data_IF_460016925295
#
_entry.id   IF_460016925295
#
_cell.length_a   1.000
_cell.length_b   1.000
_cell.length_c   1.000
_cell.angle_alpha   90.00
_cell.angle_beta   90.00
_cell.angle_gamma   90.00
#
_symmetry.space_group_name_H-M   'P 1'
#
loop_
_entity.id
_entity.type
_entity.pdbx_description
1 polymer ?
#
# COMPACT_ATOMS: atom_id res chain seq x y z
N UNK A 1 -15.26 10.38 -64.75
CA UNK A 1 -15.41 11.40 -62.60
C UNK A 1 -15.77 10.26 -61.93
N UNK A 2 -14.77 9.05 -61.41
CA UNK A 2 -15.11 8.18 -60.02
C UNK A 2 -13.71 8.06 -59.36
N UNK A 3 -12.71 9.06 -59.22
CA UNK A 3 -11.35 8.94 -58.53
C UNK A 3 -11.17 9.42 -57.22
N UNK A 4 -12.36 10.46 -57.27
CA UNK A 4 -12.22 11.52 -56.55
C UNK A 4 -12.88 10.88 -54.76
N UNK A 5 -13.83 10.09 -54.62
CA UNK A 5 -14.64 9.33 -53.72
C UNK A 5 -13.87 8.65 -53.01
N UNK A 6 -12.73 7.94 -53.11
CA UNK A 6 -12.00 7.20 -52.36
C UNK A 6 -11.41 7.34 -51.04
N UNK A 7 -10.67 8.89 -51.47
CA UNK A 7 -9.46 9.24 -50.91
C UNK A 7 -10.39 9.40 -49.43
N UNK A 8 -11.06 10.17 -49.51
CA UNK A 8 -11.87 10.55 -47.73
C UNK A 8 -12.05 9.41 -47.02
N UNK A 9 -12.30 8.28 -47.36
CA UNK A 9 -12.14 7.07 -46.82
C UNK A 9 -11.01 6.65 -45.73
N UNK A 10 -9.94 6.17 -46.07
CA UNK A 10 -8.49 6.07 -45.70
C UNK A 10 -8.04 6.83 -44.53
N UNK A 11 -8.47 8.37 -44.85
CA UNK A 11 -7.91 9.35 -44.00
C UNK A 11 -9.25 8.99 -42.53
N UNK A 12 -10.35 9.12 -42.39
CA UNK A 12 -10.83 8.55 -41.50
C UNK A 12 -10.71 7.54 -40.93
N UNK A 13 -10.34 5.96 -41.54
CA UNK A 13 -9.84 5.27 -40.90
C UNK A 13 -8.66 5.33 -40.01
N UNK A 14 -7.15 6.10 -40.72
CA UNK A 14 -5.91 5.72 -39.83
C UNK A 14 -6.44 6.36 -38.50
N UNK A 15 -7.41 8.13 -38.29
CA UNK A 15 -7.31 8.61 -37.21
C UNK A 15 -8.04 7.76 -35.79
N UNK A 16 -8.68 6.48 -36.66
CA UNK A 16 -9.57 5.74 -35.42
C UNK A 16 -8.56 5.09 -34.65
N UNK A 17 -7.47 4.51 -35.23
CA UNK A 17 -6.88 3.40 -34.87
C UNK A 17 -5.53 4.27 -33.99
N UNK A 18 -5.39 5.34 -34.36
CA UNK A 18 -4.54 6.40 -33.74
C UNK A 18 -5.04 6.49 -32.31
N UNK A 19 -6.16 7.23 -32.00
CA UNK A 19 -7.11 6.94 -30.88
C UNK A 19 -7.08 5.80 -30.34
N UNK A 20 -7.09 4.76 -29.96
CA UNK A 20 -7.64 3.79 -29.36
C UNK A 20 -5.56 3.02 -28.87
N UNK A 21 -4.56 3.11 -29.12
CA UNK A 21 -3.05 2.85 -28.73
C UNK A 21 -3.09 4.20 -27.90
N UNK A 22 -3.50 5.49 -27.90
CA UNK A 22 -3.05 6.45 -26.83
C UNK A 22 -3.86 6.21 -25.74
N UNK A 23 -5.40 5.32 -25.44
CA UNK A 23 -6.43 4.93 -24.08
C UNK A 23 -5.56 3.93 -23.46
N UNK A 24 -3.80 3.31 -24.23
CA UNK A 24 -3.52 2.35 -22.91
C UNK A 24 -2.72 3.05 -22.66
N UNK A 25 -2.04 4.18 -22.60
CA UNK A 25 -1.07 4.75 -22.23
C UNK A 25 -1.07 5.71 -20.55
N UNK A 26 -2.65 5.35 -20.81
CA UNK A 26 -3.08 5.67 -18.90
C UNK A 26 -1.68 4.84 -17.48
N UNK A 27 -2.28 5.41 -16.05
CA UNK A 27 -1.04 5.09 -15.70
C UNK A 27 -0.70 3.79 -14.89
N UNK A 28 0.45 3.35 -15.88
CA UNK A 28 0.45 2.08 -15.08
C UNK A 28 1.45 2.05 -14.05
N UNK A 29 1.86 2.94 -13.62
CA UNK A 29 2.82 3.59 -12.72
C UNK A 29 1.83 3.17 -11.48
N UNK A 30 0.77 4.02 -11.34
CA UNK A 30 -0.18 4.16 -10.00
C UNK A 30 -0.04 2.30 -9.91
N UNK A 31 -0.80 2.28 -10.21
CA UNK A 31 -1.49 0.63 -10.23
C UNK A 31 -0.03 -0.26 -9.81
N UNK A 32 1.23 -0.10 -10.28
CA UNK A 32 2.15 -1.06 -9.68
C UNK A 32 2.56 -0.98 -8.15
N UNK A 33 2.32 0.98 -7.75
CA UNK A 33 2.55 0.96 -6.81
C UNK A 33 1.62 0.23 -5.67
N UNK A 34 -0.06 0.03 -6.47
CA UNK A 34 -0.51 0.24 -5.15
C UNK A 34 -0.97 -1.51 -5.69
N UNK A 35 -0.60 -2.95 -6.53
CA UNK A 35 -0.20 -4.00 -6.38
C UNK A 35 1.05 -4.38 -5.69
N UNK A 36 1.88 -3.55 -5.29
CA UNK A 36 2.99 -4.12 -4.63
C UNK A 36 2.26 -3.94 -3.15
N UNK A 37 1.77 -3.02 -2.84
CA UNK A 37 0.83 -3.02 -1.20
C UNK A 37 0.07 -4.20 -1.24
N UNK A 38 -0.57 -4.72 -1.87
CA UNK A 38 -1.65 -5.54 -2.00
C UNK A 38 -0.97 -7.31 -2.19
N UNK A 39 0.37 -6.99 -2.54
CA UNK A 39 1.12 -7.85 -2.26
C UNK A 39 2.05 -8.40 -1.10
N UNK A 40 2.53 -6.68 -0.05
CA UNK A 40 2.91 -7.24 0.80
C UNK A 40 1.44 -7.58 2.13
N UNK A 41 0.00 -7.07 1.67
CA UNK A 41 -0.75 -7.89 2.18
C UNK A 41 -0.89 -9.27 2.05
N UNK A 42 -0.66 -9.64 1.06
CA UNK A 42 -1.00 -11.00 0.76
C UNK A 42 0.10 -11.68 1.31
N UNK A 43 1.46 -11.53 1.33
CA UNK A 43 2.82 -11.97 2.21
C UNK A 43 2.19 -11.99 3.75
N UNK A 44 1.94 -11.12 4.18
CA UNK A 44 1.23 -10.82 5.60
C UNK A 44 0.17 -12.08 6.04
N UNK A 45 -0.67 -12.89 5.18
CA UNK A 45 -1.71 -13.13 5.41
C UNK A 45 -1.16 -14.56 5.35
N UNK A 46 -0.11 -14.80 4.23
CA UNK A 46 0.34 -16.37 4.20
C UNK A 46 1.33 -16.36 5.71
N UNK A 47 2.10 -15.62 6.27
CA UNK A 47 2.65 -15.53 7.73
C UNK A 47 1.63 -16.31 8.30
N UNK A 48 0.44 -15.37 8.77
CA UNK A 48 -0.51 -15.10 9.67
C UNK A 48 -0.76 -16.86 9.55
N UNK A 49 -1.07 -17.28 8.13
CA UNK A 49 -1.91 -18.64 7.57
C UNK A 49 -0.87 -19.90 8.23
N UNK A 50 0.54 -19.68 7.93
CA UNK A 50 1.25 -20.54 8.35
C UNK A 50 1.61 -21.05 9.87
N UNK A 51 1.43 -19.45 10.33
CA UNK A 51 1.39 -19.98 11.86
C UNK A 51 0.20 -20.36 12.81
N UNK A 52 -0.89 -19.90 11.83
CA UNK A 52 -2.19 -20.63 12.70
C UNK A 52 -2.46 -22.24 12.69
N UNK A 53 -2.51 -22.52 13.72
CA UNK A 53 -2.97 -24.25 13.67
C UNK A 53 -4.54 -24.34 13.80
N UNK A 54 -5.51 -23.70 14.07
CA UNK A 54 -6.83 -23.32 14.35
C UNK A 54 -7.27 -23.49 13.00
N UNK A 55 -8.28 -24.86 12.55
CA UNK A 55 -8.65 -24.94 11.20
C UNK A 55 -10.17 -24.19 11.28
N UNK A 56 -10.51 -24.08 12.73
CA UNK A 56 -11.44 -23.27 12.59
C UNK A 56 -11.37 -21.94 11.80
N UNK A 57 -10.62 -21.24 12.50
CA UNK A 57 -10.22 -19.59 12.43
C UNK A 57 -9.36 -19.54 10.81
N UNK A 58 -8.82 -21.01 10.32
CA UNK A 58 -8.09 -20.97 8.46
C UNK A 58 -9.34 -20.64 8.01
N UNK A 59 -10.40 -21.28 8.40
CA UNK A 59 -11.45 -21.68 7.26
C UNK A 59 -12.46 -20.70 7.40
N UNK A 60 -12.43 -19.48 8.01
CA UNK A 60 -12.78 -18.68 8.70
C UNK A 60 -12.20 -17.60 7.84
N UNK A 61 -11.05 -17.80 7.93
CA UNK A 61 -10.32 -16.48 7.02
C UNK A 61 -10.38 -16.98 5.42
N UNK A 62 -9.85 -17.76 5.14
CA UNK A 62 -10.80 -18.26 3.95
C UNK A 62 -11.66 -18.03 3.64
N UNK A 63 -12.93 -18.24 4.21
CA UNK A 63 -13.85 -17.59 3.63
C UNK A 63 -13.82 -15.90 2.76
N UNK A 64 -13.24 -15.33 3.95
CA UNK A 64 -13.22 -13.98 3.31
C UNK A 64 -12.64 -13.44 2.04
N UNK A 65 -11.42 -13.88 1.79
CA UNK A 65 -10.45 -14.13 0.21
C UNK A 65 -11.60 -14.58 -0.67
N UNK A 66 -12.99 -15.00 -0.84
CA UNK A 66 -13.61 -15.40 -2.09
C UNK A 66 -13.95 -14.64 -3.06
N UNK A 67 -13.73 -13.25 -2.63
CA UNK A 67 -14.36 -12.17 -4.04
C UNK A 67 -12.41 -11.62 -4.23
N UNK A 68 -11.73 -11.91 -3.37
CA UNK A 68 -10.43 -11.70 -3.65
C UNK A 68 -9.49 -11.98 -5.05
N UNK A 69 -9.62 -12.79 -5.68
CA UNK A 69 -9.16 -12.74 -7.28
C UNK A 69 -9.93 -11.70 -8.34
N UNK A 70 -11.05 -11.54 -8.16
CA UNK A 70 -12.24 -11.15 -9.12
C UNK A 70 -12.09 -9.37 -8.51
N UNK A 71 -12.01 -9.12 -6.90
CA UNK A 71 -11.67 -8.04 -7.07
C UNK A 71 -9.98 -7.42 -7.24
N UNK A 72 -9.01 -8.38 -7.28
CA UNK A 72 -7.97 -7.91 -8.02
C UNK A 72 -7.64 -7.68 -9.25
N UNK A 73 -8.29 -8.55 -10.39
CA UNK A 73 -8.32 -8.41 -11.42
C UNK A 73 -9.19 -7.47 -12.16
N UNK A 74 -10.34 -6.91 -11.57
CA UNK A 74 -10.49 -5.70 -11.47
C UNK A 74 -10.39 -4.02 -11.76
N UNK A 75 -9.21 -4.46 -11.14
CA UNK A 75 -8.61 -3.10 -10.42
C UNK A 75 -8.35 -2.82 -9.18
N UNK A 76 -9.53 -2.55 -8.47
CA UNK A 76 -10.14 -2.43 -7.24
C UNK A 76 -8.88 -2.65 -6.00
N UNK A 77 -7.69 -2.21 -5.99
CA UNK A 77 -6.70 -2.98 -4.90
C UNK A 77 -6.59 -2.67 -3.73
N UNK A 78 -7.47 -0.90 -3.64
CA UNK A 78 -7.82 -0.88 -2.17
C UNK A 78 -9.28 -1.91 -1.09
N UNK A 79 -9.90 -1.95 -2.23
CA UNK A 79 -10.38 -3.59 -1.24
C UNK A 79 -10.09 -4.77 -1.93
N UNK A 80 -9.11 -4.68 -2.48
CA UNK A 80 -8.31 -6.52 -1.71
C UNK A 80 -7.06 -6.52 -1.12
N UNK A 81 -6.69 -4.86 -0.82
CA UNK A 81 -6.51 -4.72 0.20
C UNK A 81 -6.93 -5.23 1.51
N UNK A 82 -8.12 -4.70 1.88
CA UNK A 82 -8.92 -4.59 2.82
C UNK A 82 -9.55 -6.14 2.91
N UNK A 83 -9.31 -7.14 1.68
CA UNK A 83 -10.10 -8.16 2.19
C UNK A 83 -8.74 -9.20 2.78
N UNK A 84 -7.87 -9.24 2.54
CA UNK A 84 -6.75 -9.51 3.23
C UNK A 84 -5.90 -8.94 4.14
N UNK A 85 -6.17 -7.99 4.92
CA UNK A 85 -5.99 -7.31 6.44
C UNK A 85 -7.55 -7.93 7.19
N UNK A 86 -8.26 -7.89 6.56
CA UNK A 86 -9.94 -8.84 7.48
C UNK A 86 -9.34 -10.40 7.25
N UNK A 87 -9.23 -11.51 6.22
CA UNK A 87 -8.54 -12.25 6.64
C UNK A 87 -7.46 -12.50 7.53
N UNK A 88 -6.59 -11.64 7.72
CA UNK A 88 -5.29 -11.80 8.58
C UNK A 88 -5.59 -11.42 10.07
N UNK A 89 -7.06 -10.33 9.81
CA UNK A 89 -7.40 -10.56 11.41
C UNK A 89 -7.88 -11.79 11.95
N UNK A 90 -8.52 -12.75 11.21
CA UNK A 90 -9.50 -13.72 11.84
C UNK A 90 -8.43 -14.72 11.84
N UNK A 91 -6.93 -14.76 11.81
CA UNK A 91 -6.03 -15.32 12.14
C UNK A 91 -5.40 -15.27 13.02
N UNK A 92 -4.71 -13.75 13.40
CA UNK A 92 -4.13 -13.19 14.32
C UNK A 92 -5.21 -11.91 15.05
N UNK A 93 -5.89 -12.76 16.15
CA UNK A 93 -6.83 -12.11 17.18
C UNK A 93 -6.11 -10.82 17.48
N UNK A 94 -6.02 -9.45 16.46
CA UNK A 94 -5.96 -8.04 16.71
C UNK A 94 -7.14 -7.57 17.14
N UNK A 95 -6.99 -6.92 18.44
CA UNK A 95 -7.93 -6.20 19.33
C UNK A 95 -8.41 -5.30 18.24
N UNK A 96 -9.83 -4.56 18.51
CA UNK A 96 -10.60 -3.63 17.71
C UNK A 96 -9.94 -2.40 17.52
N UNK A 97 -9.66 -1.85 18.84
CA UNK A 97 -8.56 -0.55 18.90
C UNK A 97 -7.78 -0.08 18.18
N UNK A 98 -6.95 -1.46 17.94
CA UNK A 98 -5.84 -1.81 17.08
C UNK A 98 -5.82 -2.08 15.28
N UNK A 99 -7.01 -1.75 14.94
CA UNK A 99 -7.15 -2.85 13.59
C UNK A 99 -6.95 -0.97 12.88
N UNK A 100 -7.26 -0.22 13.56
CA UNK A 100 -7.24 1.32 12.40
C UNK A 100 -5.93 1.48 11.66
N UNK A 101 -5.14 0.75 12.56
CA UNK A 101 -3.63 0.78 11.46
C UNK A 101 -3.46 -0.20 10.17
N UNK A 102 -4.26 -0.98 9.98
CA UNK A 102 -4.32 -2.02 9.12
C UNK A 102 -4.12 -1.36 7.72
N UNK A 103 -5.48 -0.13 7.25
CA UNK A 103 -4.60 0.43 5.79
C UNK A 103 -3.75 1.62 6.22
N UNK A 104 -3.11 1.64 7.01
CA UNK A 104 -1.53 2.62 6.83
C UNK A 104 -0.56 1.67 5.92
N UNK A 105 0.24 2.08 5.04
CA UNK A 105 1.26 1.86 4.52
C UNK A 105 2.35 2.72 3.89
N UNK A 106 3.50 2.99 3.92
CA UNK A 106 4.80 3.27 3.88
C UNK A 106 4.95 3.30 2.25
N UNK A 107 4.75 4.56 1.20
CA UNK A 107 5.17 4.84 -0.10
C UNK A 107 6.25 5.41 0.03
N UNK A 108 7.78 5.25 -0.32
CA UNK A 108 8.62 5.75 -0.84
C UNK A 108 8.42 6.71 -2.16
N UNK A 109 8.64 7.58 -2.17
CA UNK A 109 8.45 8.59 -3.15
C UNK A 109 9.69 8.65 -4.72
N UNK A 110 10.54 8.18 -3.90
CA UNK A 110 11.99 7.87 -4.78
C UNK A 110 12.40 6.64 -4.50
N UNK A 111 12.73 5.94 -5.86
CA UNK A 111 13.14 4.45 -6.17
C UNK A 111 14.59 4.66 -5.64
N UNK A 112 15.42 5.49 -6.05
CA UNK A 112 16.67 5.66 -5.87
C UNK A 112 16.89 6.40 -4.13
N UNK A 113 18.02 5.75 -3.49
CA UNK A 113 18.52 6.20 -2.03
C UNK A 113 19.30 7.67 -2.40
N UNK A 114 19.02 8.54 -1.73
CA UNK A 114 20.37 9.98 -2.21
C UNK A 114 20.96 9.33 -1.11
N UNK A 115 22.32 8.49 -0.89
CA UNK A 115 23.58 8.62 -0.56
C UNK A 115 24.45 9.75 -0.25
N UNK A 116 24.07 11.16 -0.73
CA UNK A 116 24.78 11.93 -0.32
C UNK A 116 24.32 12.32 1.18
N UNK A 117 23.07 12.73 1.20
CA UNK A 117 22.68 13.11 2.04
C UNK A 117 21.90 11.82 3.50
N UNK A 118 22.17 10.14 2.90
CA UNK A 118 21.25 9.09 3.76
C UNK A 118 20.02 9.66 4.00
N UNK A 119 19.12 9.73 3.00
CA UNK A 119 17.98 10.51 3.23
C UNK A 119 16.65 9.10 1.91
N UNK A 120 15.55 8.80 2.81
CA UNK A 120 14.69 8.20 2.00
C UNK A 120 13.44 9.33 2.31
N UNK A 121 12.99 9.38 1.34
CA UNK A 121 11.67 10.65 1.35
C UNK A 121 10.10 9.21 0.97
N UNK A 122 9.14 9.89 1.52
CA UNK A 122 7.81 9.20 1.53
C UNK A 122 6.65 9.46 1.66
N UNK A 123 5.64 8.82 1.53
CA UNK A 123 4.43 8.97 2.80
C UNK A 123 4.12 8.01 3.26
N UNK A 124 3.22 8.33 4.51
CA UNK A 124 1.99 7.15 5.04
C UNK A 124 0.78 7.67 4.63
N UNK A 125 -0.02 6.54 3.99
CA UNK A 125 -0.77 6.77 3.21
C UNK A 125 -1.70 5.58 3.53
N UNK A 126 -3.51 5.93 3.59
CA UNK A 126 -4.43 4.85 3.93
C UNK A 126 -4.63 4.47 2.62
N UNK A 127 -4.41 3.16 2.59
CA UNK A 127 -4.66 1.92 1.11
C UNK A 127 -6.21 1.85 1.16
N UNK A 128 -7.02 2.44 2.05
CA UNK A 128 -8.79 1.87 2.27
C UNK A 128 -8.92 2.92 3.63
N UNK A 129 -10.16 3.40 3.80
CA UNK A 129 -10.55 3.89 4.45
C UNK A 129 -11.10 2.82 6.27
N UNK A 130 -10.21 3.49 6.85
CA UNK A 130 -10.47 2.54 8.85
C UNK A 130 -11.80 2.06 9.10
N UNK A 131 -12.05 0.65 9.39
CA UNK A 131 -13.08 0.49 10.24
C UNK A 131 -13.24 0.81 11.11
N UNK A 132 -12.17 0.31 12.30
CA UNK A 132 -12.16 1.62 13.40
C UNK A 132 -11.63 3.10 13.35
N UNK A 133 -12.13 3.79 14.64
CA UNK A 133 -11.82 4.86 15.47
C UNK A 133 -10.13 4.82 15.13
N UNK A 134 -9.63 6.26 14.12
CA UNK A 134 -7.85 6.78 14.17
C UNK A 134 -8.12 6.89 15.76
N UNK A 135 -6.89 6.55 16.87
CA UNK A 135 -7.21 7.43 18.20
C UNK A 135 -6.69 8.36 17.93
N UNK A 136 -7.13 9.50 19.23
CA UNK A 136 -6.72 11.07 18.59
C UNK A 136 -5.94 11.87 19.27
N UNK A 137 -4.76 10.60 19.89
CA UNK A 137 -3.33 10.53 20.80
C UNK A 137 -2.75 9.83 19.95
N UNK A 138 -1.58 9.59 19.58
CA UNK A 138 -0.33 8.99 19.20
C UNK A 138 0.59 9.35 17.97
N UNK A 139 1.31 8.31 17.62
CA UNK A 139 2.34 9.15 16.50
C UNK A 139 2.80 7.51 16.08
N UNK A 140 2.55 8.28 14.90
CA UNK A 140 3.64 6.89 13.76
C UNK A 140 5.22 7.42 13.44
N UNK A 141 5.84 6.15 13.28
CA UNK A 141 7.61 6.47 13.29
C UNK A 141 7.84 5.53 12.69
N UNK A 142 8.54 5.54 11.43
CA UNK A 142 9.67 4.92 10.76
C UNK A 142 10.54 4.13 11.63
N UNK A 143 10.60 2.64 11.85
CA UNK A 143 11.69 2.18 12.55
C UNK A 143 12.74 0.95 11.93
N UNK A 144 13.82 1.12 12.10
CA UNK A 144 14.64 -0.27 11.24
C UNK A 144 14.42 -1.74 11.94
N UNK A 145 15.24 -2.39 11.55
CA UNK A 145 14.90 -4.16 11.55
C UNK A 145 15.23 -4.13 13.46
N UNK A 146 16.36 -3.48 13.71
CA UNK A 146 16.66 -3.70 14.94
C UNK A 146 15.50 -2.62 15.94
N UNK A 147 14.46 -2.21 15.29
CA UNK A 147 13.70 -1.02 16.38
C UNK A 147 13.95 0.07 16.16
N UNK A 148 15.01 0.38 15.75
CA UNK A 148 15.58 2.07 15.73
C UNK A 148 15.12 3.03 15.46
N UNK A 149 14.63 4.31 15.54
CA UNK A 149 14.32 5.31 14.48
C UNK A 149 14.45 5.52 13.84
N UNK A 150 14.61 6.07 12.18
CA UNK A 150 14.67 6.24 11.39
C UNK A 150 13.94 7.87 10.78
N UNK A 151 12.96 8.30 11.20
CA UNK A 151 12.10 9.25 10.70
C UNK A 151 11.71 9.86 12.64
N UNK A 152 11.48 11.07 12.39
CA UNK A 152 10.84 11.81 13.46
C UNK A 152 9.01 10.85 13.50
N UNK A 153 8.45 10.67 15.02
CA UNK A 153 7.06 10.60 15.22
C UNK A 153 6.63 12.00 14.56
N UNK A 154 5.13 11.29 14.16
CA UNK A 154 4.19 12.21 13.35
C UNK A 154 3.11 11.69 13.97
N UNK A 155 1.94 12.56 14.11
CA UNK A 155 1.12 12.35 14.81
C UNK A 155 0.15 11.54 14.16
N UNK A 156 -0.85 10.71 14.52
CA UNK A 156 -1.19 9.59 13.94
C UNK A 156 -3.26 10.75 13.43
N UNK A 157 -3.64 11.98 14.25
CA UNK A 157 -4.75 12.41 13.72
C UNK A 157 -4.50 12.74 12.97
N UNK A 158 -3.54 13.42 11.96
CA UNK A 158 -2.56 14.00 10.90
C UNK A 158 -3.19 12.97 9.73
N UNK A 159 -2.87 11.50 9.49
CA UNK A 159 -3.34 10.53 8.87
C UNK A 159 -4.44 10.76 8.46
N UNK A 160 -5.91 11.01 9.73
CA UNK A 160 -6.90 11.19 8.84
C UNK A 160 -7.36 12.21 7.39
N UNK A 161 -6.31 12.75 7.30
CA UNK A 161 -6.51 14.51 6.79
C UNK A 161 -6.43 14.07 5.28
N UNK A 162 -4.53 13.12 5.27
CA UNK A 162 -4.35 13.13 4.25
C UNK A 162 -3.03 11.89 4.11
N UNK A 163 -2.44 11.83 2.83
CA UNK A 163 -0.99 11.03 3.41
C UNK A 163 -0.03 12.29 3.45
N UNK A 164 0.84 11.62 4.38
CA UNK A 164 1.95 11.91 5.56
C UNK A 164 3.07 12.06 5.43
N UNK A 165 4.19 12.94 4.55
CA UNK A 165 5.31 12.92 4.27
C UNK A 165 5.93 12.73 5.33
N UNK A 166 7.09 12.09 4.68
CA UNK A 166 8.20 11.69 5.99
C UNK A 166 9.32 11.70 5.40
N UNK A 167 10.27 12.06 6.20
CA UNK A 167 11.76 11.89 5.94
C UNK A 167 12.33 10.73 6.81
N UNK A 168 12.98 10.24 5.98
CA UNK A 168 13.84 9.31 7.14
C UNK A 168 15.08 9.41 6.53
N UNK A 169 16.10 9.36 7.97
CA UNK A 169 17.52 9.12 7.76
C UNK A 169 17.94 8.17 8.09
N UNK A 170 19.19 7.42 7.26
CA UNK A 170 19.08 5.84 7.38
C UNK A 170 20.72 5.74 7.77
N UNK A 171 20.70 4.33 8.28
CA UNK A 171 22.26 4.35 9.31
C UNK A 171 23.54 4.30 8.13
N UNK A 172 24.18 4.59 8.52
CA UNK A 172 25.99 4.44 8.17
C UNK A 172 26.17 2.58 7.47
N UNK A 173 27.13 2.97 6.65
CA UNK A 173 27.28 1.39 6.01
C UNK A 173 26.54 1.00 5.36
N UNK A 174 25.27 1.24 4.76
CA UNK A 174 23.83 0.81 3.50
C UNK A 174 24.67 1.65 2.67
N UNK A 175 25.10 -0.26 1.87
CA UNK A 175 25.23 -0.12 0.51
C UNK A 175 24.35 0.76 -0.59
N UNK A 176 24.44 0.82 -1.66
CA UNK A 176 23.44 1.02 -2.93
C UNK A 176 22.82 -0.07 -3.33
N UNK A 177 21.64 -0.49 -3.26
CA UNK A 177 20.97 -1.60 -3.73
C UNK A 177 19.47 -1.86 -3.63
N UNK A 178 19.00 -2.81 -3.96
CA UNK A 178 17.28 -2.62 -3.72
C UNK A 178 17.76 -3.04 -2.37
N UNK A 179 16.04 -2.52 -1.88
CA UNK A 179 16.27 -2.34 -0.17
C UNK A 179 14.71 -3.58 0.01
N UNK A 180 14.83 -4.31 1.33
CA UNK A 180 13.78 -4.09 1.86
C UNK A 180 13.76 -4.04 3.47
N UNK A 181 12.50 -2.68 3.09
CA UNK A 181 12.69 -2.27 4.52
C UNK A 181 11.29 -2.69 5.07
N UNK A 182 11.77 -3.63 6.29
CA UNK A 182 10.79 -3.48 7.16
C UNK A 182 10.93 -2.75 8.27
N UNK A 183 9.48 -1.83 8.70
CA UNK A 183 9.37 -0.38 9.28
C UNK A 183 8.15 -1.32 10.54
N UNK A 184 8.88 -0.99 11.55
CA UNK A 184 7.61 -0.94 12.78
C UNK A 184 6.77 0.21 12.79
N UNK A 185 5.50 -0.10 12.64
CA UNK A 185 4.38 1.50 13.06
C UNK A 185 4.67 1.27 14.37
N UNK A 186 5.33 2.14 15.28
CA UNK A 186 5.31 1.95 16.88
C UNK A 186 4.10 2.88 17.25
N UNK A 187 2.81 3.04 17.80
CA UNK A 187 2.42 3.55 18.67
C UNK A 187 2.69 4.34 19.77
N UNK A 188 3.49 5.54 20.41
CA UNK A 188 3.62 6.09 21.35
C UNK A 188 2.29 6.61 22.22
N UNK A 189 1.78 5.40 23.14
CA UNK A 189 0.48 6.10 23.82
C UNK A 189 1.20 6.88 25.39
N UNK A 190 0.81 8.26 25.65
CA UNK A 190 1.48 9.35 26.23
C UNK A 190 0.41 8.56 27.76
N UNK A 191 -0.03 7.42 27.57
CA UNK A 191 -1.06 7.40 28.66
C UNK A 191 -0.42 6.27 29.81
N UNK A 192 0.52 6.31 29.96
CA UNK A 192 1.05 4.94 30.54
C UNK A 192 1.90 5.63 31.90
N UNK A 193 1.65 7.11 32.07
CA UNK A 193 2.40 7.61 33.17
C UNK A 193 1.31 8.36 34.18
N UNK A 194 -0.19 7.62 34.68
CA UNK A 194 -0.75 8.41 35.70
C UNK A 194 -1.23 7.37 36.23
#
# INVERSE_FOLDING_TARGET
MRLLNTMHTQIRTSALILSAMVLFALPAHAMLADRYLVGIKLRAFEVAWESQPNETMRKNAAATLEPLTFTFLSGNLSRAAQLLDQATTKLVEIPEADRWIQPVAVRVTQPLIDLKNRQIKGKYVLIYKPQAAIPPEGSIQLLDQTGKPLSKPIPVADLAQANLDFTATLPEGIQAGPYKMKYQISIISNKLAG
#
